data_IF_225258971569
#
_entry.id   IF_225258971569
#
_cell.length_a   1.000
_cell.length_b   1.000
_cell.length_c   1.000
_cell.angle_alpha   90.00
_cell.angle_beta   90.00
_cell.angle_gamma   90.00
#
_symmetry.space_group_name_H-M   'P 1'
#
loop_
_entity.id
_entity.type
_entity.pdbx_description
1 polymer ?
#
# COMPACT_ATOMS: atom_id res chain seq x y z
N UNK A 1 -5.70 -50.57 -40.59
CA UNK A 1 -6.25 -50.05 -39.44
C UNK A 1 -4.74 -48.95 -38.87
N UNK A 2 -3.90 -48.26 -39.35
CA UNK A 2 -3.24 -47.96 -39.11
C UNK A 2 -3.57 -46.78 -37.66
N UNK A 3 -2.55 -46.98 -36.56
CA UNK A 3 -2.94 -46.28 -35.02
C UNK A 3 -2.00 -44.59 -35.09
N UNK A 4 -2.98 -43.94 -34.81
CA UNK A 4 -2.12 -42.50 -34.67
C UNK A 4 -1.42 -42.27 -33.74
N UNK A 5 0.03 -42.19 -33.82
CA UNK A 5 1.42 -42.03 -33.17
C UNK A 5 1.62 -40.86 -32.20
N UNK A 6 0.81 -40.91 -31.04
CA UNK A 6 0.62 -39.23 -30.53
C UNK A 6 2.27 -38.82 -30.92
N UNK A 7 2.89 -37.31 -31.06
CA UNK A 7 3.83 -37.12 -31.03
C UNK A 7 4.13 -36.78 -29.41
N UNK A 8 5.27 -37.62 -28.99
CA UNK A 8 6.14 -37.23 -27.93
C UNK A 8 6.83 -35.84 -27.95
N UNK A 9 6.21 -35.26 -27.04
CA UNK A 9 7.04 -33.96 -26.68
C UNK A 9 8.18 -33.72 -26.22
N UNK A 10 9.27 -34.27 -27.05
CA UNK A 10 11.00 -34.11 -26.36
C UNK A 10 11.21 -32.86 -25.58
N UNK A 11 11.42 -32.87 -24.37
CA UNK A 11 11.80 -32.00 -23.50
C UNK A 11 12.81 -30.39 -24.29
N UNK A 12 13.46 -30.93 -24.59
CA UNK A 12 14.05 -29.50 -25.73
C UNK A 12 13.18 -29.18 -26.35
N UNK A 13 12.13 -29.26 -26.86
CA UNK A 13 11.14 -28.44 -27.71
C UNK A 13 10.31 -28.05 -27.01
N UNK A 14 10.24 -28.74 -25.45
CA UNK A 14 9.39 -27.51 -24.33
C UNK A 14 10.33 -26.24 -24.07
N UNK A 15 11.65 -26.54 -23.88
CA UNK A 15 12.93 -25.53 -23.73
C UNK A 15 12.71 -24.35 -24.80
N UNK A 16 12.36 -24.47 -26.19
CA UNK A 16 12.62 -23.89 -27.41
C UNK A 16 11.31 -23.23 -27.18
N UNK A 17 10.25 -23.58 -26.58
CA UNK A 17 8.74 -23.24 -26.82
C UNK A 17 8.57 -22.03 -24.92
N UNK A 18 9.35 -22.19 -24.26
CA UNK A 18 9.35 -21.86 -23.06
C UNK A 18 8.99 -20.35 -23.22
N UNK A 19 7.89 -19.58 -22.73
CA UNK A 19 8.23 -18.23 -22.77
C UNK A 19 7.82 -17.46 -21.32
N UNK A 20 8.33 -16.94 -20.83
CA UNK A 20 8.21 -16.82 -19.21
C UNK A 20 6.75 -16.41 -19.09
N UNK A 21 6.58 -16.03 -18.08
CA UNK A 21 5.37 -15.56 -17.91
C UNK A 21 5.26 -14.23 -17.75
N UNK A 22 4.25 -13.48 -18.01
CA UNK A 22 4.56 -11.92 -18.06
C UNK A 22 4.83 -11.10 -16.81
N UNK A 23 3.87 -11.55 -15.68
CA UNK A 23 4.01 -11.33 -14.27
C UNK A 23 5.35 -12.35 -13.30
N UNK A 24 6.24 -12.61 -13.93
CA UNK A 24 7.44 -13.06 -13.42
C UNK A 24 8.52 -12.05 -13.80
N UNK A 25 9.50 -11.85 -13.09
CA UNK A 25 10.11 -10.97 -13.12
C UNK A 25 11.28 -11.94 -13.62
N UNK A 26 12.23 -11.79 -14.35
CA UNK A 26 13.58 -12.07 -15.02
C UNK A 26 14.68 -12.42 -13.73
N UNK A 27 14.66 -13.48 -13.26
CA UNK A 27 15.50 -14.01 -12.08
C UNK A 27 16.85 -14.50 -12.64
N UNK A 28 18.25 -14.14 -12.43
CA UNK A 28 19.08 -15.30 -13.00
C UNK A 28 19.20 -16.64 -12.88
N UNK A 29 18.93 -17.25 -13.75
CA UNK A 29 18.75 -18.62 -13.88
C UNK A 29 20.35 -19.53 -13.75
N UNK A 30 21.26 -18.88 -14.01
CA UNK A 30 22.80 -19.39 -13.93
C UNK A 30 23.19 -19.65 -12.63
N UNK A 31 24.03 -20.18 -11.90
CA UNK A 31 24.70 -20.22 -10.70
C UNK A 31 26.19 -18.98 -11.02
N UNK A 32 26.19 -18.71 -10.22
CA UNK A 32 27.58 -17.36 -10.30
C UNK A 32 28.82 -18.34 -10.76
N UNK A 33 29.29 -18.94 -11.54
CA UNK A 33 29.89 -19.22 -12.13
C UNK A 33 31.01 -18.58 -12.34
N UNK A 34 32.24 -18.22 -11.64
CA UNK A 34 33.08 -17.77 -12.24
C UNK A 34 33.94 -18.36 -13.08
N UNK A 35 34.20 -17.72 -14.43
CA UNK A 35 34.93 -18.36 -15.90
C UNK A 35 36.27 -17.62 -15.78
N UNK A 36 37.36 -18.57 -16.12
CA UNK A 36 38.44 -18.55 -16.53
C UNK A 36 38.69 -17.32 -17.26
N UNK A 37 38.81 -16.24 -17.90
CA UNK A 37 39.17 -15.13 -18.60
C UNK A 37 38.33 -15.79 -19.72
N UNK A 38 37.18 -14.36 -20.92
CA UNK A 38 37.16 -14.05 -22.02
C UNK A 38 36.13 -15.66 -22.05
N UNK A 39 35.04 -15.84 -21.57
CA UNK A 39 34.15 -16.81 -21.92
C UNK A 39 33.02 -16.27 -23.09
N UNK A 40 33.03 -16.46 -24.40
CA UNK A 40 31.93 -15.79 -25.70
C UNK A 40 30.77 -16.57 -24.63
N UNK A 41 30.66 -17.47 -24.34
CA UNK A 41 29.41 -18.02 -24.05
C UNK A 41 28.00 -17.01 -22.89
N UNK A 42 29.84 -16.68 -22.03
CA UNK A 42 29.27 -15.75 -21.02
C UNK A 42 28.28 -14.95 -21.47
N UNK A 43 29.33 -14.39 -22.19
CA UNK A 43 28.84 -12.62 -22.89
C UNK A 43 27.54 -13.16 -23.82
N UNK A 44 26.96 -14.31 -23.92
CA UNK A 44 26.03 -14.38 -24.95
C UNK A 44 24.92 -14.44 -23.67
N UNK A 45 25.17 -15.05 -22.94
CA UNK A 45 24.23 -15.04 -21.48
C UNK A 45 23.66 -14.11 -20.85
N UNK A 46 24.78 -13.23 -20.33
CA UNK A 46 24.64 -11.96 -20.09
C UNK A 46 23.82 -10.87 -21.03
N UNK A 47 24.06 -10.62 -21.91
CA UNK A 47 23.28 -10.13 -23.27
C UNK A 47 21.65 -10.52 -23.26
N UNK A 48 22.13 -11.95 -23.45
CA UNK A 48 20.50 -12.58 -23.29
C UNK A 48 19.58 -12.30 -21.96
N UNK A 49 20.07 -12.36 -20.98
CA UNK A 49 19.80 -11.97 -19.77
C UNK A 49 19.22 -10.23 -19.53
N UNK A 50 20.10 -9.38 -19.76
CA UNK A 50 20.02 -8.50 -20.34
C UNK A 50 18.72 -7.60 -21.21
N UNK A 51 18.50 -8.45 -22.88
CA UNK A 51 17.73 -8.08 -23.15
C UNK A 51 15.91 -8.62 -22.62
N UNK A 52 16.14 -9.81 -21.72
CA UNK A 52 14.99 -10.11 -21.30
C UNK A 52 14.74 -8.87 -20.04
N UNK A 53 15.70 -8.82 -19.54
CA UNK A 53 15.22 -7.63 -18.49
C UNK A 53 14.96 -6.17 -19.31
N UNK A 54 15.29 -5.56 -20.25
CA UNK A 54 15.08 -4.77 -21.27
C UNK A 54 13.76 -4.68 -21.55
N UNK A 55 13.71 -6.21 -21.75
CA UNK A 55 11.63 -6.79 -22.72
C UNK A 55 10.87 -6.49 -21.36
N UNK A 56 11.23 -6.79 -20.23
CA UNK A 56 10.06 -6.92 -19.01
C UNK A 56 10.10 -5.46 -19.09
N UNK A 57 11.09 -4.43 -18.33
CA UNK A 57 10.59 -3.34 -17.82
C UNK A 57 10.68 -2.21 -18.83
N UNK A 58 10.07 -2.45 -20.41
CA UNK A 58 9.76 -1.55 -21.46
C UNK A 58 7.98 -1.95 -21.68
N UNK A 59 7.62 -2.95 -20.55
CA UNK A 59 6.13 -3.08 -20.68
C UNK A 59 5.74 -2.14 -19.68
N UNK A 60 4.61 -1.52 -20.17
CA UNK A 60 3.67 -0.65 -19.66
C UNK A 60 3.00 -1.68 -17.56
N UNK A 61 3.37 -0.59 -17.14
CA UNK A 61 3.15 -1.09 -15.40
C UNK A 61 1.36 -0.81 -15.46
N UNK A 62 0.47 -1.51 -15.73
CA UNK A 62 -1.32 -1.64 -15.47
C UNK A 62 -1.48 -1.63 -14.56
N UNK A 63 -1.02 -0.81 -12.97
CA UNK A 63 -2.11 -1.55 -11.94
C UNK A 63 -3.26 -1.00 -11.87
N UNK A 64 -3.96 -2.40 -11.28
CA UNK A 64 -5.59 -2.20 -11.41
C UNK A 64 -6.20 -1.07 -10.39
N UNK A 65 -7.01 -0.17 -10.60
CA UNK A 65 -7.51 0.70 -9.61
C UNK A 65 -8.01 0.57 -8.62
N UNK A 66 -8.22 -0.93 -8.39
CA UNK A 66 -9.12 -1.20 -7.48
C UNK A 66 -8.09 -2.03 -6.45
N UNK A 67 -6.80 -1.75 -6.69
CA UNK A 67 -5.77 -1.73 -5.29
C UNK A 67 -5.33 -1.04 -4.98
N UNK A 68 -5.64 0.04 -5.45
CA UNK A 68 -4.78 1.62 -4.46
C UNK A 68 -6.31 1.83 -3.95
N UNK A 69 -5.57 2.12 -3.08
CA UNK A 69 -6.19 2.86 -1.84
C UNK A 69 -6.66 4.32 -2.42
N UNK A 70 -7.95 5.00 -1.89
CA UNK A 70 -8.32 6.55 -2.27
C UNK A 70 -8.46 6.85 -0.88
N UNK A 71 -7.77 8.59 -1.31
CA UNK A 71 -8.70 9.47 -0.19
C UNK A 71 -8.82 10.97 -0.62
N UNK A 72 -9.31 11.39 -0.22
CA UNK A 72 -9.99 13.08 -0.39
C UNK A 72 -8.83 13.86 0.58
N UNK A 73 -8.01 15.13 -0.42
CA UNK A 73 -7.44 15.72 0.33
C UNK A 73 -8.62 17.17 0.83
N UNK A 74 -8.42 17.38 1.98
CA UNK A 74 -9.08 18.28 2.67
C UNK A 74 -8.51 19.54 3.18
N UNK A 75 -8.09 20.30 2.38
CA UNK A 75 -7.25 22.19 2.87
C UNK A 75 -7.63 22.18 3.60
N UNK A 76 -8.34 22.28 4.48
CA UNK A 76 -9.46 23.04 5.70
C UNK A 76 -8.83 22.56 6.98
N UNK A 77 -8.40 21.43 6.76
CA UNK A 77 -8.11 20.57 7.76
C UNK A 77 -6.29 19.49 7.47
N UNK A 78 -5.91 20.14 6.48
CA UNK A 78 -4.49 19.94 6.16
C UNK A 78 -4.40 18.31 6.48
N UNK A 79 -5.43 17.66 6.02
CA UNK A 79 -5.36 15.78 6.01
C UNK A 79 -6.18 15.48 4.88
N UNK A 80 -5.36 14.15 4.86
CA UNK A 80 -6.60 13.69 3.39
C UNK A 80 -7.56 12.31 3.91
N UNK A 81 -8.65 12.50 4.27
CA UNK A 81 -9.71 11.44 4.85
C UNK A 81 -9.83 10.15 3.60
N UNK A 82 -9.21 9.13 4.28
CA UNK A 82 -9.31 8.00 3.49
C UNK A 82 -10.89 7.36 3.18
N UNK A 83 -11.26 7.25 2.23
CA UNK A 83 -12.32 6.60 1.38
C UNK A 83 -12.67 5.49 1.22
N UNK A 84 -11.20 4.60 0.93
CA UNK A 84 -10.71 3.24 0.69
C UNK A 84 -9.38 2.67 1.16
N UNK A 85 -9.40 1.66 2.18
CA UNK A 85 -8.70 1.55 2.80
C UNK A 85 -7.96 -0.03 1.46
N UNK A 86 -7.00 -0.21 0.44
CA UNK A 86 -6.37 -1.84 0.29
C UNK A 86 -5.10 -1.48 0.62
N UNK A 87 -5.09 -3.12 0.97
CA UNK A 87 -3.39 -3.53 1.10
C UNK A 87 -3.52 -3.66 3.04
N UNK A 88 -2.17 -4.35 3.26
CA UNK A 88 -1.13 -4.20 4.75
C UNK A 88 -1.43 -3.08 5.08
N UNK A 89 -0.83 -1.94 3.91
CA UNK A 89 -0.44 -0.66 4.84
C UNK A 89 -0.66 0.23 5.94
N UNK A 90 -1.75 0.25 5.69
CA UNK A 90 -3.47 0.81 6.72
C UNK A 90 -2.75 0.08 8.05
N UNK A 91 -2.06 -0.63 8.52
CA UNK A 91 -1.84 -1.02 9.87
C UNK A 91 -0.74 -0.21 10.36
N UNK A 92 -0.10 0.11 9.48
CA UNK A 92 1.17 1.20 10.02
C UNK A 92 1.01 2.78 9.92
N UNK A 93 0.42 3.20 8.60
CA UNK A 93 0.00 4.39 8.60
C UNK A 93 -1.66 4.86 8.43
N UNK A 94 -2.06 6.48 9.01
CA UNK A 94 -3.27 6.47 9.01
C UNK A 94 -3.76 6.60 10.43
N UNK A 95 -4.69 7.43 10.90
CA UNK A 95 -5.03 7.88 12.31
C UNK A 95 -6.74 7.59 12.07
N UNK A 96 -7.23 7.43 13.42
CA UNK A 96 -8.59 7.90 13.44
C UNK A 96 -8.96 9.44 14.40
N UNK A 97 -9.63 9.68 13.22
CA UNK A 97 -9.97 11.24 13.90
C UNK A 97 -11.45 11.44 13.65
N UNK A 98 -11.64 11.57 14.73
CA UNK A 98 -13.40 11.85 15.08
C UNK A 98 -14.24 10.53 14.29
N UNK A 99 -13.60 8.94 14.34
CA UNK A 99 -13.99 7.89 13.96
C UNK A 99 -14.42 8.12 12.48
N UNK A 100 -13.46 8.87 12.02
CA UNK A 100 -12.59 8.65 10.60
C UNK A 100 -11.42 8.43 10.03
N UNK A 101 -11.17 7.62 9.30
CA UNK A 101 -9.73 7.67 8.71
C UNK A 101 -9.27 8.31 8.15
N UNK A 102 -8.06 9.38 8.67
CA UNK A 102 -7.20 10.58 8.04
C UNK A 102 -6.12 9.98 8.54
N UNK A 103 -4.98 10.57 7.07
CA UNK A 103 -3.46 10.51 7.21
C UNK A 103 -2.73 11.85 7.07
N UNK A 104 -1.70 12.12 6.93
CA UNK A 104 -1.12 13.60 7.43
C UNK A 104 -0.49 13.51 6.06
N UNK A 105 -0.12 14.78 5.50
CA UNK A 105 0.59 14.94 4.11
C UNK A 105 2.19 14.54 4.12
N UNK A 106 2.58 14.12 4.88
CA UNK A 106 3.56 12.91 5.17
C UNK A 106 3.48 11.69 4.25
N UNK A 107 2.43 11.18 5.04
CA UNK A 107 1.94 10.41 5.15
C UNK A 107 1.57 9.95 3.61
N UNK A 108 0.98 10.91 3.39
CA UNK A 108 -0.38 10.75 1.84
C UNK A 108 0.56 10.80 0.68
N UNK A 109 1.92 11.79 0.90
CA UNK A 109 2.65 11.98 0.24
C UNK A 109 3.73 10.13 -0.24
N UNK A 110 4.19 9.73 0.93
CA UNK A 110 4.69 8.71 1.03
C UNK A 110 3.87 7.52 0.26
N UNK A 111 2.91 7.11 0.45
CA UNK A 111 1.85 6.25 -0.18
C UNK A 111 1.80 6.21 -1.77
N UNK A 112 1.27 7.75 -2.13
CA UNK A 112 1.36 8.60 -3.22
C UNK A 112 2.93 7.96 -3.94
N UNK A 113 3.79 8.17 -3.63
CA UNK A 113 5.15 8.13 -4.51
C UNK A 113 5.23 6.25 -4.57
N UNK A 114 5.35 5.66 -3.51
CA UNK A 114 4.93 3.95 -4.10
C UNK A 114 3.84 3.56 -4.50
N UNK A 115 3.07 4.61 -5.27
CA UNK A 115 1.97 3.98 -5.85
C UNK A 115 0.95 3.38 -5.31
N UNK A 116 0.75 2.97 -4.13
CA UNK A 116 -0.03 2.28 -3.17
C UNK A 116 -1.45 3.16 -2.70
N UNK A 117 -1.08 4.67 -3.09
CA UNK A 117 -2.31 5.51 -2.73
C UNK A 117 -2.78 6.37 -4.22
N UNK A 118 -4.04 6.73 -4.29
CA UNK A 118 -4.87 8.11 -5.17
C UNK A 118 -5.24 8.86 -4.23
N UNK A 119 -5.05 10.36 -4.61
CA UNK A 119 -5.32 11.34 -3.80
C UNK A 119 -6.41 12.11 -4.95
N UNK A 120 -7.72 12.53 -4.40
CA UNK A 120 -8.68 13.22 -5.09
C UNK A 120 -8.71 14.63 -4.23
N UNK A 121 -8.84 15.69 -5.06
CA UNK A 121 -9.30 17.13 -4.44
C UNK A 121 -10.65 17.52 -5.43
N UNK A 122 -11.64 17.73 -4.86
CA UNK A 122 -13.19 18.38 -5.06
C UNK A 122 -13.57 17.72 -6.25
N UNK A 123 -13.21 15.88 -5.79
CA UNK A 123 -13.78 15.01 -6.79
C UNK A 123 -12.93 14.73 -8.37
N UNK A 124 -11.65 15.17 -7.86
CA UNK A 124 -10.93 15.07 -9.28
C UNK A 124 -9.09 14.30 -8.95
N UNK A 125 -9.01 13.24 -9.11
CA UNK A 125 -8.03 12.79 -8.98
C UNK A 125 -6.35 13.80 -9.32
N UNK A 126 -5.59 13.90 -8.22
CA UNK A 126 -4.26 14.40 -8.48
C UNK A 126 -3.31 13.85 -9.34
N UNK A 127 -2.72 14.56 -10.20
CA UNK A 127 -1.62 14.14 -10.95
C UNK A 127 -0.32 14.01 -9.63
N UNK A 128 0.55 13.05 -9.57
CA UNK A 128 1.55 12.92 -8.81
C UNK A 128 2.32 14.25 -8.20
N UNK A 129 2.68 14.80 -9.34
CA UNK A 129 3.53 16.22 -9.42
C UNK A 129 2.56 17.45 -8.88
N UNK A 130 1.17 17.49 -8.60
CA UNK A 130 0.24 18.47 -8.12
C UNK A 130 0.11 17.66 -6.77
N UNK A 131 0.00 16.67 -6.30
CA UNK A 131 0.08 16.17 -5.23
C UNK A 131 1.37 16.71 -4.29
N UNK A 132 2.37 16.64 -4.72
CA UNK A 132 3.68 17.19 -4.09
C UNK A 132 3.28 18.10 -3.72
N UNK A 133 3.20 19.47 -4.96
CA UNK A 133 3.21 20.71 -4.41
C UNK A 133 2.09 21.41 -3.60
N UNK A 134 0.77 20.22 -3.17
CA UNK A 134 -0.21 20.26 -2.42
C UNK A 134 0.03 20.26 -0.93
N UNK A 135 0.58 18.75 -0.79
CA UNK A 135 1.12 18.21 0.29
C UNK A 135 2.09 18.95 1.05
N UNK A 136 2.96 19.09 0.68
CA UNK A 136 4.60 19.71 0.70
C UNK A 136 4.45 20.77 0.96
N UNK A 137 3.85 21.73 1.63
CA UNK A 137 3.92 23.06 2.32
C UNK A 137 3.57 23.21 3.41
N UNK A 138 4.57 24.56 3.77
CA UNK A 138 5.14 24.56 5.46
C UNK A 138 3.73 24.95 6.35
N UNK A 139 2.78 25.21 5.04
CA UNK A 139 1.56 25.34 5.84
C UNK A 139 0.58 24.28 6.48
N UNK A 140 1.03 23.39 5.78
CA UNK A 140 0.01 21.76 5.84
C UNK A 140 1.00 21.30 7.04
N UNK A 141 2.02 21.82 7.90
CA UNK A 141 3.32 21.07 8.51
C UNK A 141 4.33 19.77 8.27
N UNK A 142 4.54 19.84 6.74
CA UNK A 142 5.36 19.04 6.41
C UNK A 142 5.74 20.14 4.99
N UNK A 143 7.06 19.94 4.99
CA UNK A 143 7.96 20.87 4.22
C UNK A 143 8.92 19.07 3.64
N UNK A 144 9.24 19.67 2.16
CA UNK A 144 10.34 18.48 1.36
C UNK A 144 10.94 17.90 1.81
N UNK A 145 11.88 18.76 3.41
CA UNK A 145 13.02 18.18 3.78
C UNK A 145 12.68 16.89 4.64
N UNK A 146 11.84 17.34 5.28
CA UNK A 146 11.16 16.80 6.83
C UNK A 146 10.09 15.30 6.05
N UNK A 147 9.50 15.14 4.64
CA UNK A 147 8.92 14.44 3.60
C UNK A 147 10.11 13.48 3.82
N UNK A 148 11.07 13.91 3.29
CA UNK A 148 12.51 13.34 2.98
C UNK A 148 13.27 12.19 4.06
N UNK A 149 13.32 12.86 5.27
CA UNK A 149 13.39 11.98 6.27
C UNK A 149 12.98 11.26 6.39
N UNK A 150 11.49 11.43 6.49
CA UNK A 150 10.57 10.38 7.27
C UNK A 150 10.36 9.33 6.16
N UNK A 151 10.64 9.95 4.77
CA UNK A 151 10.58 8.52 3.83
C UNK A 151 11.60 8.08 3.79
N UNK A 152 12.59 8.27 4.53
CA UNK A 152 14.01 7.30 4.44
C UNK A 152 13.64 6.62 5.61
N UNK A 153 13.17 7.12 6.83
CA UNK A 153 13.51 6.26 8.25
C UNK A 153 11.97 5.16 7.61
N UNK A 154 11.10 5.14 7.00
CA UNK A 154 9.77 4.23 6.78
C UNK A 154 9.85 3.45 5.61
N UNK A 155 10.99 3.95 5.00
CA UNK A 155 11.60 2.82 3.45
C UNK A 155 12.57 1.69 4.36
N UNK A 156 13.03 2.11 5.78
CA UNK A 156 13.79 1.32 6.37
C UNK A 156 13.07 0.40 7.18
N UNK A 157 11.74 0.42 7.46
CA UNK A 157 10.49 0.01 8.04
C UNK A 157 10.50 0.54 9.79
N UNK A 158 10.61 1.76 9.96
CA UNK A 158 10.54 2.88 11.05
C UNK A 158 9.35 3.52 11.09
N UNK A 159 8.51 3.01 12.26
CA UNK A 159 7.52 4.14 12.31
C UNK A 159 7.72 5.63 13.06
N UNK A 160 7.03 6.48 12.24
CA UNK A 160 7.65 7.71 12.45
C UNK A 160 5.82 8.83 13.01
N UNK A 161 6.30 9.40 13.60
CA UNK A 161 5.28 10.35 14.07
C UNK A 161 5.79 11.59 14.08
N UNK A 162 4.58 12.39 13.96
CA UNK A 162 4.34 13.66 14.29
C UNK A 162 4.89 13.89 15.78
N UNK A 163 5.92 14.84 16.32
CA UNK A 163 5.86 14.87 17.79
C UNK A 163 5.04 15.49 18.24
N UNK A 164 4.32 15.27 19.19
CA UNK A 164 3.42 16.11 20.35
C UNK A 164 3.85 15.99 21.96
N UNK A 165 4.30 17.53 22.39
CA UNK A 165 4.82 17.45 23.77
C UNK A 165 3.48 16.74 24.47
N UNK A 166 2.88 16.70 24.21
CA UNK A 166 1.97 15.78 25.61
C UNK A 166 1.76 14.33 25.61
N UNK A 167 2.50 13.78 24.75
CA UNK A 167 2.71 12.10 24.72
C UNK A 167 4.04 11.96 25.09
N UNK A 168 5.05 13.18 25.24
CA UNK A 168 6.73 12.78 26.23
C UNK A 168 6.02 12.61 27.88
N UNK A 169 5.21 13.04 28.17
CA UNK A 169 4.65 13.04 29.61
C UNK A 169 4.32 11.94 30.07
N UNK A 170 4.36 10.93 29.18
CA UNK A 170 3.04 9.55 29.21
C UNK A 170 4.44 8.08 29.43
N UNK A 171 6.11 8.63 29.68
CA UNK A 171 6.79 7.77 29.52
C UNK A 171 6.63 6.59 30.40
N UNK A 172 5.26 5.93 30.64
CA UNK A 172 5.21 4.79 30.88
C UNK A 172 3.53 4.60 30.27
N UNK A 173 3.75 4.03 29.37
CA UNK A 173 2.87 3.00 28.55
C UNK A 173 3.32 2.20 27.50
N UNK A 174 4.29 0.85 27.68
CA UNK A 174 4.49 -0.11 26.50
C UNK A 174 2.66 -0.74 25.86
N UNK A 175 2.77 -0.01 24.84
CA UNK A 175 1.53 0.34 24.50
C UNK A 175 0.72 -0.98 23.77
N UNK A 176 1.48 -1.90 23.93
CA UNK A 176 1.39 -3.87 23.61
C UNK A 176 0.65 -4.58 24.22
N UNK A 177 0.72 -3.72 25.22
CA UNK A 177 -0.34 -4.58 26.43
C UNK A 177 -2.12 -4.66 26.70
N UNK A 178 -2.56 -3.64 25.95
CA UNK A 178 -3.51 -2.77 26.17
C UNK A 178 -4.81 -3.15 24.94
N UNK A 179 -4.71 -4.56 25.10
CA UNK A 179 -6.13 -5.06 23.52
C UNK A 179 -6.76 -6.60 24.19
N UNK A 180 -6.90 -6.53 25.27
CA UNK A 180 -7.22 -7.71 26.20
C UNK A 180 -8.20 -7.45 26.91
N UNK A 181 -8.76 -6.45 27.34
CA UNK A 181 -9.86 -5.83 28.68
C UNK A 181 -10.31 -4.77 27.60
N UNK A 182 -11.19 -5.48 26.79
CA UNK A 182 -13.19 -4.60 26.53
C UNK A 182 -13.66 -6.06 26.75
N UNK A 183 -14.28 -6.33 27.76
CA UNK A 183 -15.51 -7.44 28.38
C UNK A 183 -16.10 -5.96 29.50
N UNK A 184 -17.44 -5.45 29.58
CA UNK A 184 -18.43 -5.86 29.41
C UNK A 184 -19.00 -4.22 29.68
N UNK A 185 -20.21 -3.56 29.11
CA UNK A 185 -20.39 -2.45 29.78
C UNK A 185 -21.81 -2.67 30.96
N UNK A 186 -20.89 -1.63 31.91
CA UNK A 186 -21.65 -1.16 32.95
C UNK A 186 -23.38 -0.79 32.84
N UNK A 187 -24.13 -1.52 33.34
CA UNK A 187 -25.29 -1.00 33.29
C UNK A 187 -25.74 0.56 34.32
N UNK A 188 -25.65 1.67 32.92
CA UNK A 188 -26.37 2.91 33.38
C UNK A 188 -26.80 3.56 32.53
N UNK A 189 -28.18 3.21 31.41
CA UNK A 189 -29.02 4.20 30.72
C UNK A 189 -30.61 3.52 31.14
N UNK A 190 -31.26 3.84 32.63
CA UNK A 190 -32.64 3.32 32.65
C UNK A 190 -33.49 4.67 32.12
N UNK A 191 -34.35 3.70 30.81
CA UNK A 191 -35.06 4.62 30.13
C UNK A 191 -36.27 4.54 30.71
N UNK A 192 -36.00 5.97 30.83
CA UNK A 192 -38.04 6.59 31.06
C UNK A 192 -39.05 6.40 29.83
N UNK A 193 -39.64 4.99 31.08
CA UNK A 193 -40.55 4.86 29.81
C UNK A 193 -41.87 5.58 30.15
N UNK A 194 -42.03 6.50 29.12
CA UNK A 194 -43.75 6.94 28.84
C UNK A 194 -44.44 6.31 28.63
N UNK A 195 -45.57 5.98 29.46
CA UNK A 195 -46.83 4.81 29.20
C UNK A 195 -47.25 5.82 28.20
N UNK A 196 -47.56 5.38 27.24
CA UNK A 196 -48.80 5.57 26.15
C UNK A 196 -49.32 4.24 26.28
N UNK A 197 -50.29 3.91 26.65
CA UNK A 197 -51.76 2.76 26.58
C UNK A 197 -52.69 3.76 25.67
N UNK A 198 -52.63 2.65 24.22
CA UNK A 198 -53.87 2.68 23.78
C UNK A 198 -54.46 1.24 23.41
N UNK A 199 -55.19 1.31 23.42
CA UNK A 199 -56.53 0.00 22.85
C UNK A 199 -56.77 -1.28 24.35
N UNK A 200 -58.25 -1.92 24.09
CA UNK A 200 -59.20 -1.08 23.11
C UNK A 200 -60.57 -1.72 23.36
N UNK A 201 -61.93 -1.37 23.65
CA UNK A 201 -62.95 -2.21 24.02
C UNK A 201 -63.32 -3.02 25.10
N UNK A 202 -64.37 -2.79 25.36
CA UNK A 202 -65.43 -3.84 25.73
C UNK A 202 -66.69 -3.34 27.24
N UNK A 203 -67.63 -2.69 26.24
CA UNK A 203 -69.27 -2.54 27.10
C UNK A 203 -69.60 -1.22 27.27
#
# INVERSE_FOLDING_TARGET
>A
MEVPTTPTTNGEKLLQSYQPSPHKCPTMKTPKILHSENNELETVEVKNHLNEVREFLGRPIVEKTCNLSQAQWIPELKCAKVLKKVGKKWNHFGHSFMGNDVIYPEEAAYLLEINDLEITHAGVPLSLQKCFSLLLTDENGCNLLEYRVFAHFVTFGYRVFRHDPQRVSDEKDDCRAKLTEIQEPSEEYKATNVKVDSNNEND
#
